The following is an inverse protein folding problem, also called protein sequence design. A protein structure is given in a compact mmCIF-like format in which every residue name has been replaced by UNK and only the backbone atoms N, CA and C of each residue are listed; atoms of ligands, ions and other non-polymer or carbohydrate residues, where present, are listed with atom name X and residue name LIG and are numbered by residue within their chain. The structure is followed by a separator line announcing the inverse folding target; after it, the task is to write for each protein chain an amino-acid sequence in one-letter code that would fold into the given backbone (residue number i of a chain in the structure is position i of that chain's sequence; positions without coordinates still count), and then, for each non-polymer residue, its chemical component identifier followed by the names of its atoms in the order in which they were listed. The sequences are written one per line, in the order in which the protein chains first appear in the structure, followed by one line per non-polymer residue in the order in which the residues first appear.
data_IF_200049052741
#
_entry.id   IF_200049052741
#
_cell.length_a   1.000
_cell.length_b   1.000
_cell.length_c   1.000
_cell.angle_alpha   90.00
_cell.angle_beta   90.00
_cell.angle_gamma   90.00
#
_symmetry.space_group_name_H-M   'P 1'
#
loop_
_entity.id
_entity.type
_entity.pdbx_description
1 polymer ?
#
# COMPACT_ATOMS: atom_id res chain seq x y z
N UNK A 1 36.78 -28.78 -12.17
CA UNK A 1 36.45 -28.98 -11.48
C UNK A 1 34.97 -27.94 -11.35
N UNK A 2 33.97 -28.31 -11.65
CA UNK A 2 32.68 -27.01 -11.72
C UNK A 2 31.45 -27.21 -10.58
N UNK A 3 31.67 -26.44 -9.30
CA UNK A 3 30.78 -26.52 -8.61
C UNK A 3 29.40 -26.45 -8.97
N UNK A 4 28.56 -27.27 -9.45
CA UNK A 4 26.99 -26.73 -9.27
C UNK A 4 26.87 -25.80 -8.14
N UNK A 5 26.16 -24.96 -7.89
CA UNK A 5 25.05 -24.58 -6.27
C UNK A 5 23.70 -25.06 -6.63
N UNK A 6 23.52 -25.96 -5.86
CA UNK A 6 22.07 -26.47 -5.62
C UNK A 6 20.89 -25.33 -5.24
N UNK A 7 20.09 -25.02 -5.80
CA UNK A 7 18.81 -24.60 -5.13
C UNK A 7 18.48 -25.11 -4.20
N UNK A 8 18.36 -25.07 -3.17
CA UNK A 8 18.23 -25.05 -1.83
C UNK A 8 16.45 -24.57 -2.10
N UNK A 9 15.62 -25.76 -1.98
CA UNK A 9 14.35 -25.24 -2.41
C UNK A 9 13.90 -24.99 -0.82
N UNK A 10 13.06 -24.02 -0.83
CA UNK A 10 12.56 -23.60 0.79
C UNK A 10 11.24 -24.12 0.56
N UNK A 11 10.76 -25.13 1.19
CA UNK A 11 10.04 -26.19 0.91
C UNK A 11 8.46 -25.01 1.81
N UNK A 12 7.78 -24.61 1.27
CA UNK A 12 6.33 -23.23 1.73
C UNK A 12 5.95 -24.46 2.51
N UNK A 13 6.20 -25.33 3.63
CA UNK A 13 5.46 -26.14 4.44
C UNK A 13 4.41 -24.98 5.13
N UNK A 14 3.00 -25.02 4.35
CA UNK A 14 2.07 -24.56 5.10
C UNK A 14 1.34 -26.03 6.53
N UNK A 15 2.26 -25.52 7.31
CA UNK A 15 1.22 -25.88 8.00
C UNK A 15 0.03 -25.67 8.59
N UNK A 16 -0.84 -26.58 8.27
CA UNK A 16 -2.38 -27.20 8.87
C UNK A 16 -2.15 -27.46 10.31
N UNK A 17 -2.39 -26.35 10.86
CA UNK A 17 -2.62 -26.71 12.56
C UNK A 17 -3.12 -25.29 12.77
N UNK A 18 -4.20 -24.57 12.86
CA UNK A 18 -5.03 -24.11 13.40
C UNK A 18 -6.61 -24.05 13.05
N UNK A 19 -6.43 -24.46 11.69
CA UNK A 19 -7.50 -23.82 10.77
C UNK A 19 -8.26 -25.02 10.33
N UNK A 20 -9.41 -25.80 11.52
CA UNK A 20 -10.13 -26.52 10.79
C UNK A 20 -11.44 -26.44 10.22
N UNK A 21 -11.14 -25.53 9.16
CA UNK A 21 -12.11 -25.58 8.01
C UNK A 21 -11.66 -26.12 7.36
N UNK A 22 -12.47 -27.04 6.27
CA UNK A 22 -12.48 -27.57 5.31
C UNK A 22 -12.27 -26.48 3.81
N UNK A 23 -11.78 -27.37 3.06
CA UNK A 23 -11.51 -26.23 1.31
C UNK A 23 -12.99 -25.24 1.70
N UNK A 24 -12.88 -23.86 1.52
CA UNK A 24 -14.13 -23.23 1.19
C UNK A 24 -14.31 -23.20 0.38
N UNK A 25 -15.73 -23.60 0.29
CA UNK A 25 -16.63 -23.71 -1.21
C UNK A 25 -16.54 -22.12 -1.72
N UNK A 26 -15.66 -21.81 -2.44
CA UNK A 26 -16.17 -20.81 -3.19
C UNK A 26 -17.13 -20.74 -3.98
N UNK A 27 -18.64 -20.75 -3.44
CA UNK A 27 -19.88 -20.59 -3.61
C UNK A 27 -19.73 -19.67 -5.01
N UNK A 28 -20.05 -19.47 -6.22
CA UNK A 28 -19.92 -18.48 -7.16
C UNK A 28 -20.34 -17.66 -6.98
N UNK A 29 -19.84 -16.15 -7.51
CA UNK A 29 -20.73 -15.39 -6.93
C UNK A 29 -22.29 -15.19 -7.63
N UNK A 30 -22.92 -14.81 -7.10
CA UNK A 30 -24.34 -14.66 -7.27
C UNK A 30 -24.29 -13.62 -8.74
N UNK A 31 -25.45 -14.58 -10.03
CA UNK A 31 -25.04 -13.83 -11.12
C UNK A 31 -25.33 -12.14 -11.27
N UNK A 32 -23.94 -11.72 -11.38
CA UNK A 32 -24.36 -10.79 -12.16
C UNK A 32 -25.20 -10.77 -13.14
N UNK A 33 -25.92 -9.63 -13.58
CA UNK A 33 -26.44 -9.88 -15.05
C UNK A 33 -25.56 -9.38 -15.83
N UNK A 34 -25.97 -10.69 -17.03
CA UNK A 34 -24.81 -10.69 -17.98
C UNK A 34 -25.10 -9.19 -19.02
N UNK A 35 -25.21 -8.42 -18.74
CA UNK A 35 -25.30 -7.08 -19.38
C UNK A 35 -23.86 -6.29 -19.48
N UNK A 36 -22.95 -6.28 -20.77
CA UNK A 36 -21.83 -6.02 -20.96
C UNK A 36 -21.93 -4.72 -20.16
N UNK A 37 -20.90 -3.48 -19.19
CA UNK A 37 -20.11 -2.38 -18.90
C UNK A 37 -20.27 -1.90 -20.46
N UNK A 38 -21.24 -0.70 -20.22
CA UNK A 38 -21.37 0.43 -21.53
C UNK A 38 -20.39 1.82 -20.90
N UNK A 39 -19.41 1.95 -21.92
CA UNK A 39 -18.72 3.00 -22.48
C UNK A 39 -19.46 3.86 -23.28
N UNK A 40 -19.77 5.20 -22.13
CA UNK A 40 -20.47 6.51 -22.93
C UNK A 40 -19.14 7.19 -23.01
N UNK A 41 -19.11 7.39 -24.75
CA UNK A 41 -17.86 8.51 -25.46
C UNK A 41 -18.09 9.43 -25.08
N UNK A 42 -19.08 10.02 -24.98
CA UNK A 42 -19.97 11.39 -25.06
C UNK A 42 -18.99 12.22 -23.73
N UNK A 43 -19.12 11.45 -22.48
CA UNK A 43 -18.66 11.85 -21.05
C UNK A 43 -17.07 11.44 -21.04
N UNK A 44 -17.17 10.19 -21.52
CA UNK A 44 -15.64 9.57 -21.91
C UNK A 44 -15.44 8.44 -20.20
N UNK A 45 -16.62 7.89 -20.17
CA UNK A 45 -16.25 7.01 -19.04
C UNK A 45 -17.62 6.06 -19.19
N UNK A 46 -17.54 4.94 -18.58
CA UNK A 46 -17.98 3.97 -17.88
C UNK A 46 -19.70 4.46 -17.22
N UNK A 47 -20.61 3.96 -18.18
CA UNK A 47 -22.09 4.37 -17.09
C UNK A 47 -21.96 4.14 -15.43
N UNK A 48 -21.69 3.08 -15.68
CA UNK A 48 -21.76 1.85 -14.02
C UNK A 48 -20.73 0.94 -13.73
N UNK A 49 -19.82 0.86 -12.66
CA UNK A 49 -19.12 0.20 -12.10
C UNK A 49 -19.23 -0.43 -10.80
N UNK A 50 -20.70 -0.72 -10.26
CA UNK A 50 -21.66 -1.16 -9.38
C UNK A 50 -21.20 -2.51 -9.59
N UNK A 51 -20.83 -3.38 -8.44
CA UNK A 51 -20.63 -4.71 -7.93
C UNK A 51 -21.77 -6.32 -8.92
N UNK A 52 -23.09 -5.64 -9.05
CA UNK A 52 -23.59 -6.25 -9.60
C UNK A 52 -23.88 -5.73 -10.85
N UNK A 53 -22.89 -5.44 -12.04
CA UNK A 53 -22.94 -5.18 -12.99
C UNK A 53 -21.62 -4.82 -13.26
N UNK A 54 -20.51 -5.23 -12.61
CA UNK A 54 -19.20 -5.51 -12.64
C UNK A 54 -18.99 -7.04 -13.54
N UNK A 55 -18.75 -6.75 -14.83
CA UNK A 55 -18.91 -8.27 -15.63
C UNK A 55 -17.28 -8.13 -16.62
N UNK A 56 -16.73 -8.98 -17.14
CA UNK A 56 -15.45 -8.90 -17.96
C UNK A 56 -16.18 -9.10 -19.55
N UNK A 57 -17.33 -9.89 -19.48
CA UNK A 57 -18.16 -10.15 -20.32
C UNK A 57 -18.13 -8.66 -21.53
N UNK A 58 -17.79 -9.29 -22.91
CA UNK A 58 -18.16 -7.89 -23.97
C UNK A 58 -16.86 -6.92 -23.80
N UNK A 59 -16.21 -7.38 -23.20
CA UNK A 59 -14.80 -6.64 -23.30
C UNK A 59 -13.42 -6.84 -23.67
N UNK A 60 -12.99 -5.78 -24.36
CA UNK A 60 -11.91 -6.53 -24.96
C UNK A 60 -10.64 -6.50 -24.34
N UNK A 61 -9.62 -6.97 -24.87
CA UNK A 61 -8.38 -7.17 -23.57
C UNK A 61 -7.72 -6.40 -23.29
N UNK A 62 -7.61 -5.01 -23.75
CA UNK A 62 -7.07 -3.77 -23.41
C UNK A 62 -8.03 -3.21 -22.32
N UNK A 63 -9.68 -3.16 -22.73
CA UNK A 63 -10.93 -2.43 -21.70
C UNK A 63 -10.99 -3.41 -20.38
N UNK A 64 -10.23 -5.22 -20.60
CA UNK A 64 -10.22 -5.73 -18.83
C UNK A 64 -8.67 -5.55 -18.73
N UNK A 65 -7.61 -4.91 -19.02
CA UNK A 65 -6.30 -4.62 -18.32
C UNK A 65 -6.65 -3.47 -17.89
N UNK A 66 -7.47 -2.52 -18.54
CA UNK A 66 -7.29 -1.18 -17.79
C UNK A 66 -8.50 -1.08 -16.83
N UNK A 67 -9.19 -2.22 -16.71
CA UNK A 67 -10.02 -1.90 -15.25
C UNK A 67 -10.28 -2.99 -14.43
N UNK A 68 -9.42 -4.16 -14.66
CA UNK A 68 -9.10 -4.92 -13.85
C UNK A 68 -7.72 -5.32 -13.42
N UNK A 69 -7.09 -4.54 -14.26
CA UNK A 69 -5.58 -4.09 -13.74
C UNK A 69 -4.50 -5.14 -14.61
N UNK A 70 -5.16 -6.26 -15.41
CA UNK A 70 -4.65 -7.21 -16.10
C UNK A 70 -5.43 -8.40 -16.51
N UNK A 71 -4.56 -10.00 -16.59
CA UNK A 71 -5.47 -10.94 -16.99
C UNK A 71 -5.73 -11.05 -15.35
N UNK A 72 -6.97 -11.07 -14.99
CA UNK A 72 -7.55 -11.85 -13.87
C UNK A 72 -7.80 -12.75 -13.52
N UNK A 73 -7.99 -13.74 -14.72
CA UNK A 73 -7.81 -15.10 -14.96
C UNK A 73 -6.95 -15.84 -14.67
N UNK A 74 -7.65 -17.14 -13.75
CA UNK A 74 -6.69 -18.48 -13.49
C UNK A 74 -6.55 -19.12 -14.39
N UNK A 75 -4.88 -19.04 -14.54
CA UNK A 75 -4.67 -19.97 -15.73
C UNK A 75 -4.80 -21.49 -15.04
N UNK A 76 -5.68 -22.23 -15.30
CA UNK A 76 -5.72 -23.63 -15.25
C UNK A 76 -4.39 -23.78 -16.12
N UNK A 77 -4.02 -25.72 -15.60
CA UNK A 77 -2.66 -26.45 -16.52
C UNK A 77 -3.29 -26.02 -17.57
N UNK A 78 -2.04 -25.57 -18.66
CA UNK A 78 -2.11 -25.73 -20.33
C UNK A 78 -1.66 -27.04 -20.61
N UNK A 79 -2.65 -27.68 -21.34
CA UNK A 79 -2.56 -28.90 -22.11
C UNK A 79 -1.52 -29.02 -22.59
N UNK A 80 -0.21 -30.08 -23.47
CA UNK A 80 0.87 -30.18 -23.76
C UNK A 80 0.97 -29.00 -25.29
N UNK A 81 -0.31 -29.06 -26.31
CA UNK A 81 -0.87 -28.36 -27.42
C UNK A 81 -0.76 -27.03 -27.37
N UNK A 82 -1.56 -26.54 -25.88
CA UNK A 82 -1.59 -24.96 -25.60
C UNK A 82 -0.19 -24.57 -24.76
N UNK A 83 0.83 -24.99 -24.37
CA UNK A 83 1.73 -25.23 -23.54
C UNK A 83 2.70 -24.45 -25.07
N UNK A 84 2.61 -25.98 -26.11
CA UNK A 84 3.59 -25.76 -27.43
C UNK A 84 3.15 -24.26 -27.96
N UNK A 85 1.98 -23.63 -28.23
CA UNK A 85 1.50 -22.68 -28.54
C UNK A 85 1.92 -21.48 -27.84
N UNK A 86 1.60 -21.36 -26.83
CA UNK A 86 1.86 -20.06 -25.95
C UNK A 86 3.56 -19.74 -26.10
N UNK A 87 4.31 -21.12 -25.94
CA UNK A 87 5.89 -21.43 -26.29
C UNK A 87 6.40 -20.77 -26.98
N UNK A 88 5.93 -20.78 -28.48
CA UNK A 88 5.71 -20.58 -30.05
C UNK A 88 5.49 -18.85 -29.98
N UNK A 89 4.44 -18.32 -29.35
CA UNK A 89 4.30 -17.34 -29.38
C UNK A 89 4.97 -16.09 -28.53
N UNK A 90 6.04 -16.74 -26.84
CA UNK A 90 6.62 -16.36 -26.09
C UNK A 90 7.66 -16.07 -27.22
N UNK A 91 8.36 -17.05 -27.62
CA UNK A 91 9.11 -16.96 -28.70
C UNK A 91 9.43 -15.92 -30.04
N UNK A 92 7.98 -15.57 -30.43
CA UNK A 92 7.84 -14.30 -31.59
C UNK A 92 7.88 -13.04 -30.65
N UNK A 93 7.38 -13.08 -29.43
CA UNK A 93 7.65 -12.09 -28.84
C UNK A 93 9.24 -11.10 -28.38
N UNK A 94 9.39 -12.24 -27.84
CA UNK A 94 11.27 -12.44 -27.37
C UNK A 94 12.00 -12.04 -28.82
N UNK A 95 11.49 -12.55 -30.24
CA UNK A 95 12.63 -11.82 -31.23
C UNK A 95 12.15 -11.01 -31.86
N UNK A 96 11.20 -10.25 -30.68
CA UNK A 96 11.01 -8.33 -31.09
C UNK A 96 11.96 -7.64 -30.40
N UNK A 97 12.91 -8.28 -29.31
CA UNK A 97 13.55 -7.66 -28.38
C UNK A 97 14.72 -6.89 -28.98
N UNK A 98 14.69 -6.13 -29.60
CA UNK A 98 16.38 -5.31 -29.85
C UNK A 98 17.27 -5.40 -28.93
N UNK A 99 18.11 -6.82 -28.70
CA UNK A 99 18.93 -7.56 -28.24
C UNK A 99 20.19 -6.03 -28.10
N UNK A 100 20.68 -5.31 -29.39
CA UNK A 100 21.13 -4.43 -29.02
C UNK A 100 21.18 -3.07 -28.32
N UNK A 101 19.70 -2.87 -28.02
CA UNK A 101 19.30 -1.69 -27.39
C UNK A 101 19.40 -2.35 -26.12
N UNK A 102 18.74 -3.26 -25.77
CA UNK A 102 18.99 -4.50 -24.25
C UNK A 102 20.33 -4.28 -23.52
N UNK A 103 21.60 -4.56 -24.27
CA UNK A 103 22.77 -4.64 -24.20
C UNK A 103 23.30 -3.11 -23.82
N UNK A 104 22.82 -1.97 -24.52
CA UNK A 104 22.74 -0.71 -24.73
C UNK A 104 23.03 -0.56 -23.14
N UNK A 105 21.50 -0.13 -23.15
CA UNK A 105 20.98 -0.13 -21.45
C UNK A 105 21.58 -0.89 -20.20
N UNK A 106 21.82 -2.16 -20.08
CA UNK A 106 22.38 -3.01 -19.59
C UNK A 106 23.73 -2.42 -19.13
N UNK A 107 24.53 -1.47 -20.40
CA UNK A 107 25.91 -0.98 -20.24
C UNK A 107 25.97 -0.03 -19.44
N UNK A 108 24.80 0.66 -19.63
CA UNK A 108 24.83 2.45 -19.06
C UNK A 108 24.25 2.02 -17.82
N UNK A 109 23.33 1.21 -17.47
CA UNK A 109 22.85 1.04 -15.62
C UNK A 109 24.63 0.22 -15.31
N UNK A 110 25.34 -0.71 -15.57
CA UNK A 110 26.19 -1.14 -15.03
C UNK A 110 26.89 0.21 -14.67
N UNK A 111 27.40 0.94 -15.69
CA UNK A 111 28.43 1.97 -15.82
C UNK A 111 28.09 3.13 -14.41
N UNK A 112 27.03 3.56 -14.40
CA UNK A 112 26.26 4.04 -13.00
C UNK A 112 26.00 3.41 -12.25
N UNK A 113 26.09 2.25 -12.06
CA UNK A 113 25.72 1.66 -10.86
C UNK A 113 27.38 1.50 -10.20
N UNK A 114 28.20 0.68 -10.76
CA UNK A 114 29.47 1.21 -10.67
C UNK A 114 30.33 2.49 -10.17
N UNK A 115 29.89 3.36 -10.81
CA UNK A 115 30.11 4.58 -10.31
C UNK A 115 29.81 5.47 -8.53
N UNK A 116 28.77 4.54 -8.05
CA UNK A 116 27.95 4.78 -6.95
C UNK A 116 28.34 3.64 -6.15
N UNK A 117 28.53 2.87 -6.43
CA UNK A 117 28.64 1.65 -5.53
C UNK A 117 29.13 1.72 -4.08
N UNK A 118 30.52 2.69 -3.96
CA UNK A 118 31.23 2.80 -3.04
C UNK A 118 30.92 4.21 -2.70
N UNK A 119 29.67 5.04 -3.01
CA UNK A 119 29.63 6.43 -2.44
C UNK A 119 28.33 6.15 -1.15
N UNK A 120 28.44 5.13 -0.11
CA UNK A 120 27.91 4.94 0.80
C UNK A 120 28.15 5.96 1.73
N UNK A 121 26.58 6.25 2.23
CA UNK A 121 26.87 7.68 3.17
C UNK A 121 27.21 6.69 4.70
N UNK A 122 28.16 7.78 5.38
CA UNK A 122 28.89 7.18 7.02
C UNK A 122 27.79 7.40 7.89
N UNK A 123 26.69 8.67 7.23
CA UNK A 123 25.98 8.73 8.73
C UNK A 123 24.30 8.63 8.34
N UNK A 124 23.48 8.04 9.13
CA UNK A 124 22.13 7.69 8.94
C UNK A 124 21.09 9.01 9.62
N UNK A 125 21.06 10.40 8.54
CA UNK A 125 20.43 11.61 9.36
C UNK A 125 20.34 12.34 7.92
N UNK A 126 19.46 13.11 8.17
CA UNK A 126 18.81 14.11 7.02
C UNK A 126 19.03 13.42 5.83
N UNK A 127 19.30 13.69 4.18
CA UNK A 127 19.02 13.60 3.21
C UNK A 127 19.56 12.15 3.14
N UNK A 128 20.42 11.31 3.67
CA UNK A 128 21.39 10.13 3.50
C UNK A 128 20.43 9.42 3.87
N UNK A 129 19.58 9.58 4.96
CA UNK A 129 18.30 8.39 4.80
C UNK A 129 17.79 8.16 3.72
N UNK A 130 17.58 8.59 2.77
CA UNK A 130 16.85 8.45 1.46
C UNK A 130 17.95 7.61 0.85
N UNK A 131 18.96 8.31 0.58
CA UNK A 131 20.45 7.64 -0.03
C UNK A 131 20.80 6.34 0.23
N UNK A 132 21.09 6.07 1.57
CA UNK A 132 20.72 4.91 2.08
C UNK A 132 20.35 3.96 1.81
N UNK A 133 18.98 3.87 2.14
CA UNK A 133 17.39 3.17 2.34
C UNK A 133 17.13 2.89 0.35
N UNK A 134 17.35 3.82 -0.26
CA UNK A 134 17.03 3.70 -2.11
C UNK A 134 18.33 3.02 -1.96
N UNK A 135 19.38 3.40 -1.75
CA UNK A 135 20.73 2.78 -2.68
C UNK A 135 20.64 1.06 -2.35
N UNK A 136 20.39 0.32 -0.81
CA UNK A 136 20.38 -0.74 -0.43
C UNK A 136 19.22 -1.32 -1.28
N UNK A 137 17.53 -0.75 -1.64
CA UNK A 137 17.10 -1.46 -2.29
C UNK A 137 17.28 -1.47 -4.15
N UNK A 138 18.01 -0.52 -4.31
CA UNK A 138 18.49 -0.50 -5.65
C UNK A 138 19.45 -1.84 -6.19
N UNK A 139 20.80 -1.52 -5.62
CA UNK A 139 22.22 -2.48 -5.41
C UNK A 139 21.41 -4.02 -5.19
N UNK A 140 20.42 -4.36 -4.35
CA UNK A 140 19.83 -5.24 -4.19
C UNK A 140 19.36 -6.29 -5.28
N UNK A 141 18.76 -5.25 -6.05
CA UNK A 141 17.71 -5.18 -7.17
C UNK A 141 18.53 -5.07 -8.05
N UNK A 142 19.97 -4.48 -8.12
CA UNK A 142 20.70 -4.61 -9.41
C UNK A 142 21.49 -5.82 -9.24
N UNK A 143 21.61 -6.80 -8.32
CA UNK A 143 22.33 -8.02 -8.05
C UNK A 143 21.16 -9.50 -8.34
N UNK A 144 19.77 -9.15 -8.19
CA UNK A 144 19.06 -9.71 -8.65
C UNK A 144 19.08 -10.01 -10.00
N UNK A 145 18.97 -8.90 -10.91
CA UNK A 145 19.12 -8.78 -12.07
C UNK A 145 20.09 -9.20 -13.12
N UNK A 146 21.87 -8.51 -12.55
CA UNK A 146 22.41 -8.40 -13.71
C UNK A 146 23.61 -9.49 -12.70
N UNK A 147 23.36 -10.59 -11.41
CA UNK A 147 23.67 -11.19 -11.19
C UNK A 147 25.08 -11.09 -10.45
N UNK A 148 25.95 -10.33 -10.37
CA UNK A 148 27.10 -9.79 -10.35
C UNK A 148 27.38 -9.44 -8.30
N UNK A 149 27.81 -10.01 -7.80
CA UNK A 149 28.25 -9.87 -6.49
C UNK A 149 28.37 -8.52 -6.02
N UNK A 150 29.25 -7.69 -6.67
CA UNK A 150 29.76 -6.59 -5.98
C UNK A 150 28.68 -5.33 -5.21
N UNK A 151 27.73 -5.81 -6.54
CA UNK A 151 25.81 -5.03 -5.99
C UNK A 151 25.20 -5.34 -5.19
N UNK A 152 25.18 -6.76 -4.68
CA UNK A 152 25.03 -7.50 -3.38
C UNK A 152 26.26 -6.96 -2.24
N UNK A 153 27.15 -6.08 -2.48
CA UNK A 153 28.51 -6.35 -1.14
C UNK A 153 27.74 -4.36 -1.00
N UNK A 154 27.79 -3.56 -2.48
CA UNK A 154 27.13 -2.74 -2.19
C UNK A 154 25.69 -2.31 -1.27
N UNK A 155 25.11 -3.11 -2.02
CA UNK A 155 23.73 -2.99 -0.95
C UNK A 155 24.07 -3.42 0.54
N UNK A 156 24.72 -4.51 0.68
CA UNK A 156 25.14 -4.68 1.88
C UNK A 156 25.52 -3.88 3.24
N UNK A 157 26.76 -2.89 2.53
CA UNK A 157 27.36 -1.96 3.27
C UNK A 157 26.46 -0.74 3.47
N UNK A 158 25.68 -0.51 2.48
CA UNK A 158 24.23 0.09 3.08
C UNK A 158 23.70 -0.02 4.16
N UNK A 159 23.14 -1.45 3.81
CA UNK A 159 22.37 -1.90 4.86
C UNK A 159 23.18 -2.17 6.52
N UNK A 160 24.13 -2.38 6.41
CA UNK A 160 25.54 -1.83 7.77
C UNK A 160 25.25 -0.57 8.27
N UNK A 161 25.73 0.37 7.58
CA UNK A 161 25.21 1.91 8.23
C UNK A 161 23.71 1.42 8.85
N UNK A 162 22.98 1.27 7.99
CA UNK A 162 21.35 1.33 8.31
C UNK A 162 21.26 0.84 9.73
N UNK A 163 21.80 -0.95 9.55
CA UNK A 163 21.79 -1.45 11.28
C UNK A 163 22.31 -0.32 12.38
N UNK A 164 23.69 -0.11 11.87
CA UNK A 164 24.26 0.46 12.99
C UNK A 164 24.14 1.55 13.31
N UNK A 165 22.99 2.54 12.79
CA UNK A 165 22.18 3.44 13.48
C UNK A 165 21.24 3.30 14.19
N UNK A 166 20.70 2.12 13.90
CA UNK A 166 19.33 1.33 14.86
C UNK A 166 19.60 2.01 16.38
N UNK A 167 18.29 2.46 16.95
CA UNK A 167 18.90 3.09 18.45
C UNK A 167 18.66 1.29 19.42
N UNK A 168 19.24 1.52 20.34
CA UNK A 168 18.86 0.22 21.24
C UNK A 168 17.40 -0.40 21.70
N UNK A 169 16.42 0.38 21.90
CA UNK A 169 15.06 0.55 21.17
C UNK A 169 14.55 -0.52 20.20
N UNK A 170 15.53 -0.30 19.36
CA UNK A 170 14.70 -1.04 17.93
C UNK A 170 14.48 -0.05 16.65
N UNK A 171 14.34 1.10 16.55
CA UNK A 171 13.72 2.25 15.89
C UNK A 171 14.81 2.81 15.04
N UNK A 172 14.72 3.95 14.15
CA UNK A 172 15.63 4.55 14.03
C UNK A 172 15.18 6.28 13.75
N UNK A 173 15.73 7.13 13.17
CA UNK A 173 16.00 8.60 13.78
C UNK A 173 14.88 9.15 12.14
N UNK A 174 14.10 10.61 12.82
CA UNK A 174 13.53 11.38 12.36
C UNK A 174 13.94 12.38 12.77
N UNK A 175 13.96 13.19 11.84
CA UNK A 175 14.58 14.71 12.40
C UNK A 175 15.47 14.72 13.23
N UNK A 176 15.57 15.48 13.87
CA UNK A 176 16.60 16.11 15.20
C UNK A 176 15.82 15.20 16.12
N UNK A 177 14.84 14.49 16.01
CA UNK A 177 14.61 13.42 17.67
C UNK A 177 15.36 12.62 17.57
N UNK A 178 15.61 12.67 19.31
CA UNK A 178 16.81 11.27 19.57
C UNK A 178 15.92 10.57 20.03
N UNK A 179 16.13 9.20 20.56
CA UNK A 179 15.58 7.98 20.65
C UNK A 179 14.05 7.83 21.78
N UNK A 180 14.07 8.82 22.01
CA UNK A 180 12.39 8.94 22.83
C UNK A 180 11.22 8.91 21.60
N UNK A 181 11.95 9.52 20.63
CA UNK A 181 10.76 9.07 19.76
C UNK A 181 10.81 8.44 18.90
N UNK A 182 9.59 7.95 18.18
CA UNK A 182 9.21 6.97 17.44
C UNK A 182 8.50 7.38 16.24
N UNK A 183 8.81 7.59 15.08
CA UNK A 183 7.76 8.06 13.65
C UNK A 183 7.90 6.85 13.06
N UNK A 184 5.77 6.33 13.54
CA UNK A 184 5.47 4.99 13.17
C UNK A 184 5.43 5.32 11.35
N UNK A 185 4.81 6.15 10.72
CA UNK A 185 4.18 7.14 9.39
C UNK A 185 5.61 6.98 8.92
N UNK A 186 5.28 7.35 7.29
CA UNK A 186 6.36 7.88 6.49
C UNK A 186 7.49 7.36 6.14
N UNK A 187 7.29 5.41 6.43
CA UNK A 187 8.60 5.29 5.82
C UNK A 187 10.08 4.74 6.57
N UNK A 188 9.56 5.28 7.99
CA UNK A 188 11.05 5.62 8.77
C UNK A 188 11.69 4.00 9.65
N UNK A 189 10.24 2.71 9.90
CA UNK A 189 10.63 1.91 10.69
C UNK A 189 10.35 0.60 9.70
N UNK A 190 9.51 0.62 8.60
CA UNK A 190 8.86 -0.35 7.76
C UNK A 190 10.13 -0.25 6.36
N UNK A 191 10.79 1.13 6.04
CA UNK A 191 12.10 0.65 4.97
C UNK A 191 12.57 0.31 5.58
N UNK A 192 13.98 0.43 6.99
CA UNK A 192 14.87 -0.47 7.48
C UNK A 192 14.09 -1.52 7.57
N UNK A 193 12.80 -2.13 8.12
CA UNK A 193 12.80 -3.73 8.51
C UNK A 193 12.94 -3.94 7.25
N UNK A 194 12.18 -3.70 5.99
CA UNK A 194 12.34 -4.51 5.01
C UNK A 194 14.00 -4.69 4.40
N UNK A 195 14.53 -4.20 4.32
CA UNK A 195 15.88 -3.79 4.14
C UNK A 195 16.56 -4.70 4.67
N UNK A 196 16.62 -4.54 5.82
CA UNK A 196 16.94 -5.76 6.91
C UNK A 196 16.34 -7.14 6.57
N UNK A 197 15.38 -7.43 6.68
CA UNK A 197 15.00 -8.93 6.31
C UNK A 197 15.26 -8.81 4.56
N UNK A 198 15.68 -7.88 4.12
CA UNK A 198 16.01 -8.87 2.59
C UNK A 198 17.79 -8.99 2.81
N UNK A 199 18.57 -8.21 3.41
CA UNK A 199 20.27 -8.27 3.68
C UNK A 199 20.26 -9.62 4.25
N UNK A 200 19.28 -10.03 5.64
CA UNK A 200 19.39 -11.60 6.07
C UNK A 200 19.44 -12.40 4.92
N UNK A 201 18.41 -12.31 4.14
CA UNK A 201 17.53 -13.49 3.31
C UNK A 201 18.83 -13.69 1.91
N UNK A 202 19.73 -12.40 1.57
CA UNK A 202 20.89 -12.56 0.84
C UNK A 202 21.88 -12.88 1.48
N UNK A 203 22.25 -12.66 2.66
CA UNK A 203 23.51 -12.79 2.93
C UNK A 203 23.86 -13.76 4.32
N UNK A 204 22.67 -14.77 5.10
CA UNK A 204 22.36 -15.13 5.71
C UNK A 204 22.87 -14.81 7.26
N UNK A 205 23.70 -13.38 7.16
CA UNK A 205 23.37 -12.69 8.79
C UNK A 205 22.12 -13.04 9.23
N UNK A 206 22.70 -12.96 10.66
CA UNK A 206 21.44 -13.46 11.35
C UNK A 206 21.49 -11.51 12.50
N UNK A 207 22.47 -10.97 12.08
CA UNK A 207 22.18 -9.97 12.89
C UNK A 207 21.23 -8.83 12.26
N UNK A 208 20.76 -9.08 10.81
CA UNK A 208 20.04 -8.04 9.94
C UNK A 208 18.23 -8.94 10.75
N UNK A 209 18.14 -10.22 10.70
CA UNK A 209 16.99 -10.75 11.41
C UNK A 209 16.75 -9.87 12.77
N UNK A 210 17.72 -9.95 13.63
CA UNK A 210 17.92 -9.94 14.98
C UNK A 210 17.33 -8.40 15.12
N UNK A 211 18.09 -7.16 13.91
CA UNK A 211 17.58 -6.12 13.81
C UNK A 211 16.10 -5.47 13.87
N UNK A 212 16.02 -6.39 12.24
CA UNK A 212 14.48 -6.15 12.19
C UNK A 212 13.14 -7.37 13.20
N UNK A 213 13.86 -8.27 13.89
CA UNK A 213 12.78 -7.93 15.14
C UNK A 213 12.66 -7.11 16.03
N UNK A 214 14.04 -6.70 16.90
CA UNK A 214 13.69 -5.57 17.13
C UNK A 214 12.86 -4.02 16.77
N UNK A 215 12.73 -4.01 15.95
CA UNK A 215 12.06 -3.08 15.37
C UNK A 215 10.65 -3.54 15.66
N UNK A 216 10.52 -4.52 15.20
CA UNK A 216 8.85 -5.35 15.35
C UNK A 216 8.47 -5.98 17.00
N UNK A 217 9.40 -5.49 18.01
CA UNK A 217 9.46 -5.57 19.04
C UNK A 217 9.19 -4.76 20.01
N UNK A 218 9.68 -3.34 19.62
CA UNK A 218 8.95 -2.02 19.86
C UNK A 218 7.81 -1.38 19.44
N UNK A 219 7.65 -2.14 18.19
CA UNK A 219 5.97 -1.99 17.73
C UNK A 219 5.09 -2.29 18.46
N UNK A 220 5.65 -3.41 18.76
CA UNK A 220 3.96 -3.91 19.82
C UNK A 220 3.49 -3.61 21.30
N UNK A 221 5.43 -2.97 21.76
CA UNK A 221 5.24 -2.36 23.36
C UNK A 221 3.84 -0.78 23.22
N UNK A 222 4.16 -0.36 21.77
CA UNK A 222 3.33 0.73 21.67
C UNK A 222 1.91 0.27 20.79
N UNK A 223 1.71 -0.25 20.04
CA UNK A 223 0.19 -1.08 19.81
C UNK A 223 -0.85 -0.76 20.76
N UNK A 224 -1.87 0.14 19.94
CA UNK A 224 -2.67 0.37 20.78
C UNK A 224 -3.78 -0.70 21.24
N UNK A 225 -4.81 -0.57 22.02
CA UNK A 225 -5.79 -1.34 22.45
C UNK A 225 -6.61 -1.53 20.93
N UNK A 226 -7.08 -1.19 20.38
CA UNK A 226 -7.47 -0.97 18.43
C UNK A 226 -6.78 -2.17 18.01
N UNK A 227 -5.89 -2.44 18.09
CA UNK A 227 -4.85 -3.04 17.18
C UNK A 227 -4.17 -2.62 16.65
N UNK A 228 -4.34 -1.26 16.11
CA UNK A 228 -3.05 -0.29 15.48
C UNK A 228 -2.32 0.55 16.11
N UNK A 229 -1.82 1.16 15.18
CA UNK A 229 -0.42 2.39 15.54
C UNK A 229 -0.87 3.89 15.39
N UNK A 230 -0.26 4.35 16.38
CA UNK A 230 -0.43 5.93 16.40
C UNK A 230 0.68 6.89 14.98
N UNK A 231 0.59 7.58 14.48
CA UNK A 231 1.16 8.44 13.65
C UNK A 231 3.27 8.23 13.97
N UNK A 232 2.51 8.63 15.75
CA UNK A 232 4.04 9.34 16.38
C UNK A 232 3.77 8.60 17.76
N UNK A 233 5.32 8.14 18.68
CA UNK A 233 5.26 7.47 19.74
C UNK A 233 6.34 8.40 21.10
N UNK A 234 6.01 8.65 21.93
CA UNK A 234 7.07 9.14 22.69
C UNK A 234 7.08 8.36 24.38
N UNK A 235 8.19 7.99 24.19
CA UNK A 235 8.41 6.79 25.37
C UNK A 235 8.32 7.95 26.61
N UNK A 236 8.61 9.04 26.87
CA UNK A 236 8.50 10.24 28.36
C UNK A 236 7.30 10.96 27.76
N UNK A 237 6.34 10.43 27.57
CA UNK A 237 5.11 10.92 27.23
C UNK A 237 5.30 12.47 26.46
N UNK A 238 6.33 13.07 26.87
CA UNK A 238 6.38 14.22 26.11
C UNK A 238 5.66 14.67 24.81
N UNK A 239 5.05 15.84 24.44
CA UNK A 239 4.77 16.46 23.66
C UNK A 239 5.48 16.69 23.11
N UNK A 240 5.21 16.80 21.37
CA UNK A 240 6.37 17.18 19.82
C UNK A 240 5.69 18.39 19.32
N UNK A 241 6.22 19.10 18.43
CA UNK A 241 5.61 20.22 18.16
C UNK A 241 5.06 20.05 16.67
N UNK A 242 5.22 18.50 16.66
CA UNK A 242 4.78 17.88 15.31
C UNK A 242 3.15 17.38 15.40
N UNK A 243 2.21 17.78 14.73
CA UNK A 243 0.85 17.74 14.85
C UNK A 243 0.95 16.28 14.37
N UNK A 244 0.05 14.93 14.84
CA UNK A 244 -0.49 13.68 15.05
C UNK A 244 -0.84 13.00 15.87
N UNK A 245 -1.36 11.79 16.15
CA UNK A 245 -2.12 11.12 17.29
C UNK A 245 -1.10 10.46 17.66
N UNK A 246 -1.45 10.35 19.42
CA UNK A 246 -0.33 9.28 20.04
C UNK A 246 -0.99 8.20 20.50
N UNK A 247 -2.05 8.70 21.00
CA UNK A 247 -3.13 7.73 22.14
C UNK A 247 -4.33 7.30 20.85
N UNK A 248 -4.21 6.49 19.83
CA UNK A 248 -5.02 6.23 18.84
C UNK A 248 -4.44 5.63 17.60
N UNK A 249 -5.22 5.18 16.34
CA UNK A 249 -4.97 4.51 15.34
C UNK A 249 -5.17 6.19 14.29
N UNK A 250 -3.65 5.32 13.05
CA UNK A 250 -3.69 6.38 12.35
C UNK A 250 -3.54 5.41 10.99
N UNK A 251 -4.40 5.75 9.51
CA UNK A 251 -4.00 4.68 8.95
C UNK A 251 -3.59 6.07 7.74
N UNK A 252 -2.99 7.43 8.24
CA UNK A 252 -2.05 7.97 7.75
C UNK A 252 -0.77 7.76 7.50
N UNK A 253 -0.02 7.71 5.93
CA UNK A 253 1.07 7.65 5.58
C UNK A 253 1.45 6.43 6.14
N UNK A 254 0.48 5.31 6.28
CA UNK A 254 1.68 3.67 6.55
C UNK A 254 1.37 3.52 8.17
N UNK A 255 0.95 4.75 9.10
CA UNK A 255 1.03 4.69 10.58
C UNK A 255 0.49 2.95 11.01
N UNK A 256 -0.42 2.57 10.76
CA UNK A 256 -1.37 1.19 11.07
C UNK A 256 -0.60 -0.05 10.06
N UNK A 257 -0.82 0.22 8.70
CA UNK A 257 -0.76 -0.33 7.54
C UNK A 257 0.55 -1.11 7.60
N UNK A 258 1.90 0.11 8.04
CA UNK A 258 3.09 -0.56 7.80
C UNK A 258 3.41 -1.54 8.88
N UNK A 259 3.34 -1.22 10.40
CA UNK A 259 3.33 -2.26 11.17
C UNK A 259 2.47 -3.59 11.37
N UNK A 260 1.26 -3.34 11.14
CA UNK A 260 0.64 -4.72 10.19
C UNK A 260 1.45 -6.06 9.65
N UNK A 261 1.93 -5.11 8.04
CA UNK A 261 2.35 -6.24 7.34
C UNK A 261 3.47 -6.87 7.75
N UNK A 262 4.61 -5.62 8.90
CA UNK A 262 5.15 -6.05 9.63
C UNK A 262 5.05 -6.95 10.67
N UNK A 263 4.31 -7.21 11.12
CA UNK A 263 4.20 -7.80 12.28
C UNK A 263 3.80 -9.69 11.61
N UNK A 264 2.99 -9.22 10.71
CA UNK A 264 2.18 -10.62 9.42
C UNK A 264 3.66 -11.41 9.68
N UNK A 265 5.01 -10.44 8.57
CA UNK A 265 5.53 -10.87 8.36
C UNK A 265 6.54 -11.55 9.38
N UNK A 266 6.70 -11.03 10.49
CA UNK A 266 7.36 -11.27 11.20
C UNK A 266 6.71 -12.23 12.60
N UNK A 267 5.71 -12.82 12.24
CA UNK A 267 5.23 -14.05 12.92
C UNK A 267 5.50 -15.18 11.55
N UNK A 268 5.28 -15.05 10.57
CA UNK A 268 5.72 -15.85 9.16
C UNK A 268 7.44 -16.33 9.58
N UNK A 269 7.88 -15.59 9.73
CA UNK A 269 9.79 -16.22 9.71
C UNK A 269 9.85 -16.68 10.97
N UNK A 270 9.26 -16.35 12.37
CA UNK A 270 9.36 -16.65 13.44
C UNK A 270 8.37 -17.80 14.12
N UNK A 271 7.26 -17.69 13.27
CA UNK A 271 6.18 -18.60 14.73
C UNK A 271 5.42 -17.73 15.66
N UNK A 272 6.08 -16.92 16.19
CA UNK A 272 6.07 -16.05 17.84
C UNK A 272 4.33 -14.97 17.36
N UNK A 273 3.60 -16.02 17.99
CA UNK A 273 2.04 -15.79 18.03
C UNK A 273 2.43 -14.01 18.39
N UNK A 274 2.96 -13.45 18.64
CA UNK A 274 2.67 -12.45 19.93
C UNK A 274 2.28 -11.49 18.90
N UNK A 275 3.14 -11.55 17.47
CA UNK A 275 2.56 -10.62 16.73
C UNK A 275 1.51 -10.39 15.47
N UNK A 276 1.23 -11.48 16.30
CA UNK A 276 -0.62 -11.14 15.23
C UNK A 276 -1.90 -10.91 16.80
N UNK A 277 -1.15 -11.55 17.83
CA UNK A 277 -2.36 -11.34 19.02
C UNK A 277 -2.95 -10.18 19.19
N UNK A 278 -3.18 -9.27 19.04
CA UNK A 278 -4.07 -7.68 18.63
C UNK A 278 -4.46 -7.66 17.40
N UNK A 279 -4.21 -7.94 16.05
CA UNK A 279 -4.20 -7.83 14.55
C UNK A 279 -6.25 -8.18 14.63
N UNK A 280 -6.50 -8.66 15.23
CA UNK A 280 -8.01 -9.42 15.25
C UNK A 280 -8.80 -7.98 15.66
N UNK A 281 -8.27 -7.26 16.43
CA UNK A 281 -8.82 -5.70 17.04
C UNK A 281 -9.11 -4.99 15.60
N UNK A 282 -8.56 -4.59 14.84
CA UNK A 282 -8.58 -4.31 13.55
C UNK A 282 -9.51 -4.15 12.93
N UNK A 283 -10.16 -5.29 12.58
CA UNK A 283 -11.52 -5.24 11.93
C UNK A 283 -13.00 -4.32 12.59
N UNK A 284 -13.40 -4.92 14.05
CA UNK A 284 -13.96 -3.95 14.85
C UNK A 284 -13.68 -2.41 15.30
N UNK A 285 -12.80 -2.75 15.28
CA UNK A 285 -12.30 -0.79 14.68
C UNK A 285 -12.80 -0.42 13.65
N UNK A 286 -12.15 -0.76 12.69
CA UNK A 286 -12.30 0.07 11.43
C UNK A 286 -13.86 -0.01 11.14
N UNK A 287 -14.59 -0.83 11.68
CA UNK A 287 -16.38 -1.03 11.54
C UNK A 287 -16.74 0.01 12.10
N UNK A 288 -16.07 -0.01 13.29
CA UNK A 288 -16.49 1.19 14.35
C UNK A 288 -16.30 2.48 14.10
N UNK A 289 -14.93 2.84 13.12
CA UNK A 289 -14.75 4.26 12.65
C UNK A 289 -14.83 4.55 12.02
N UNK A 290 -16.17 3.88 11.00
CA UNK A 290 -17.25 4.60 10.06
C UNK A 290 -17.45 5.49 10.04
N UNK A 291 -17.15 6.98 9.52
CA UNK A 291 -17.51 8.70 9.57
C UNK A 291 -19.38 8.63 8.94
N UNK A 292 -19.42 8.01 8.02
CA UNK A 292 -20.70 7.77 7.12
C UNK A 292 -21.89 7.51 7.97
N UNK A 293 -22.79 8.39 7.72
CA UNK A 293 -23.99 8.30 7.95
C UNK A 293 -24.99 7.61 6.86
N UNK A 294 -25.96 6.52 7.15
CA UNK A 294 -26.94 5.62 6.05
C UNK A 294 -25.98 5.11 5.36
N UNK A 295 -26.16 5.51 4.04
CA UNK A 295 -25.46 4.55 2.88
C UNK A 295 -23.76 5.18 3.09
N UNK A 296 -23.29 6.21 3.27
CA UNK A 296 -22.25 6.87 3.22
C UNK A 296 -21.25 6.10 4.00
N UNK A 297 -20.06 5.43 3.60
CA UNK A 297 -18.80 4.88 3.77
C UNK A 297 -17.42 5.56 3.72
N UNK A 298 -16.89 5.25 5.03
CA UNK A 298 -15.45 6.49 4.93
C UNK A 298 -14.58 6.75 6.02
N UNK A 299 -13.89 6.98 6.32
CA UNK A 299 -12.77 7.35 7.13
C UNK A 299 -12.08 8.25 7.35
N UNK A 300 -11.84 8.93 8.46
CA UNK A 300 -10.82 9.86 8.62
C UNK A 300 -9.56 8.98 8.41
N UNK A 301 -8.08 9.67 8.61
CA UNK A 301 -7.00 9.27 8.50
C UNK A 301 -6.33 9.58 9.90
N UNK A 302 -7.19 9.58 10.82
CA UNK A 302 -6.77 9.81 12.32
C UNK A 302 -7.84 9.47 13.24
N UNK A 303 -7.66 8.58 14.37
CA UNK A 303 -8.40 8.33 15.18
C UNK A 303 -7.75 8.30 16.50
N UNK A 304 -8.65 8.32 17.83
CA UNK A 304 -8.32 8.28 19.28
C UNK A 304 -8.59 6.88 19.06
N UNK A 305 -8.18 5.98 20.40
CA UNK A 305 -7.91 5.02 20.75
C UNK A 305 -10.06 4.58 21.19
N UNK A 306 -10.81 5.68 21.16
CA UNK A 306 -12.22 5.34 21.23
C UNK A 306 -13.16 4.96 19.93
N UNK A 307 -12.30 5.69 18.82
CA UNK A 307 -12.72 5.22 17.71
C UNK A 307 -13.44 7.05 17.16
N UNK A 308 -13.37 8.26 18.13
CA UNK A 308 -13.61 9.46 17.54
C UNK A 308 -12.69 10.02 16.69
N UNK A 309 -12.82 10.53 15.18
CA UNK A 309 -11.84 10.76 14.52
C UNK A 309 -11.22 11.92 15.31
N UNK A 310 -10.05 11.81 14.62
CA UNK A 310 -9.21 13.57 15.14
C UNK A 310 -8.30 14.28 14.32
N UNK A 311 -8.24 15.72 14.75
CA UNK A 311 -7.09 16.00 13.39
C UNK A 311 -6.03 15.77 13.96
N UNK A 312 -4.80 16.05 12.87
CA UNK A 312 -3.34 16.08 12.85
C UNK A 312 -3.37 17.33 12.14
N UNK A 313 -3.11 17.80 10.97
CA UNK A 313 -2.48 19.17 10.71
C UNK A 313 -3.93 19.81 10.74
N UNK A 314 -3.92 21.01 10.51
CA UNK A 314 -5.16 22.38 10.80
C UNK A 314 -5.81 21.95 8.99
N UNK A 315 -5.31 21.42 8.12
CA UNK A 315 -6.19 20.76 7.23
C UNK A 315 -5.93 19.37 7.06
N UNK A 316 -5.66 18.52 8.18
CA UNK A 316 -6.06 17.10 7.82
C UNK A 316 -6.88 16.58 8.90
N UNK A 317 -8.35 17.41 8.65
CA UNK A 317 -9.68 17.75 9.74
C UNK A 317 -10.05 15.88 9.56
N UNK A 318 -11.14 16.03 10.60
CA UNK A 318 -12.16 14.75 10.99
C UNK A 318 -13.15 14.42 10.12
N UNK A 319 -12.54 14.15 8.57
CA UNK A 319 -13.77 13.68 7.72
C UNK A 319 -13.49 13.07 6.67
N UNK A 320 -14.46 11.92 6.10
CA UNK A 320 -13.77 10.73 5.52
C UNK A 320 -12.71 11.12 4.26
N UNK A 321 -12.21 10.84 3.74
CA UNK A 321 -10.72 10.99 2.83
C UNK A 321 -10.95 9.77 2.21
N UNK A 322 -11.17 10.05 0.58
CA UNK A 322 -11.24 8.44 -0.07
C UNK A 322 -9.91 8.23 -0.35
N UNK A 323 -8.47 8.66 0.02
CA UNK A 323 -7.05 8.07 0.56
C UNK A 323 -7.09 7.33 1.72
N UNK A 324 -7.69 7.71 2.61
CA UNK A 324 -8.16 6.67 3.99
C UNK A 324 -8.17 5.30 3.44
N UNK A 325 -9.49 5.14 2.50
CA UNK A 325 -9.86 3.75 2.00
C UNK A 325 -8.93 3.36 0.99
N UNK A 326 -8.47 3.96 0.50
CA UNK A 326 -7.72 3.54 -1.07
C UNK A 326 -5.91 2.99 -0.35
N UNK A 327 -5.85 4.02 0.55
CA UNK A 327 -4.51 3.59 0.76
C UNK A 327 -4.10 3.23 1.88
N UNK A 328 -5.07 3.19 2.88
CA UNK A 328 -4.74 2.78 3.92
C UNK A 328 -5.93 1.52 4.38
N UNK A 329 -7.61 2.08 4.62
CA UNK A 329 -8.40 0.48 5.02
C UNK A 329 -8.67 -0.48 4.05
N UNK A 330 -8.76 0.17 2.57
CA UNK A 330 -8.76 -1.00 1.91
C UNK A 330 -8.17 -2.08 1.81
N UNK A 331 -6.63 -1.84 1.73
CA UNK A 331 -5.56 -2.97 1.78
C UNK A 331 -5.61 -3.84 3.17
N UNK A 332 -5.61 -2.88 4.28
CA UNK A 332 -5.90 -3.61 5.69
C UNK A 332 -7.35 -4.65 5.59
N UNK A 333 -8.70 -4.33 5.22
CA UNK A 333 -9.71 -5.21 5.23
C UNK A 333 -9.70 -6.75 4.44
N UNK A 334 -8.77 -6.18 3.27
CA UNK A 334 -8.06 -7.45 2.60
C UNK A 334 -7.39 -8.51 3.34
N UNK A 335 -6.01 -7.72 3.93
CA UNK A 335 -5.69 -8.87 4.86
C UNK A 335 -6.29 -9.11 5.63
N UNK A 336 -7.12 -8.23 6.77
CA UNK A 336 -8.01 -9.04 7.67
C UNK A 336 -8.59 -10.44 7.19
N UNK A 337 -9.26 -9.78 6.09
CA UNK A 337 -10.50 -11.33 5.61
C UNK A 337 -9.22 -12.21 5.00
N UNK A 338 -8.23 -11.83 4.47
CA UNK A 338 -7.49 -13.44 4.08
C UNK A 338 -6.66 -13.93 5.53
N UNK A 339 -6.38 -13.41 6.49
CA UNK A 339 -5.80 -13.92 7.75
C UNK A 339 -6.97 -14.14 8.50
N UNK A 340 -8.18 -14.41 8.09
CA UNK A 340 -9.34 -14.48 9.00
C UNK A 340 -10.56 -15.24 8.93
N UNK A 341 -10.75 -15.60 7.62
CA UNK A 341 -11.86 -15.49 6.63
C UNK A 341 -13.23 -15.17 6.89
N UNK A 342 -13.00 -13.83 8.16
CA UNK A 342 -14.19 -13.02 8.25
C UNK A 342 -14.80 -12.15 6.86
N UNK A 343 -15.45 -12.45 6.69
CA UNK A 343 -16.25 -11.93 4.95
C UNK A 343 -16.71 -10.54 6.09
N UNK A 344 -17.12 -9.97 7.01
CA UNK A 344 -17.52 -8.59 7.10
C UNK A 344 -16.65 -7.61 6.94
N UNK A 345 -15.13 -8.19 7.02
CA UNK A 345 -14.17 -7.30 6.32
C UNK A 345 -14.48 -6.89 4.88
N UNK A 346 -14.63 -7.97 4.33
CA UNK A 346 -14.75 -7.98 2.89
C UNK A 346 -16.09 -7.27 1.87
N UNK A 347 -16.93 -7.77 2.57
CA UNK A 347 -18.09 -6.96 3.00
C UNK A 347 -18.30 -5.31 3.48
N UNK A 348 -17.60 -5.02 4.31
CA UNK A 348 -17.38 -3.57 4.45
C UNK A 348 -16.44 -2.56 3.45
N UNK A 349 -15.57 -3.61 2.72
CA UNK A 349 -14.57 -2.57 1.75
C UNK A 349 -16.01 -2.26 0.59
N UNK A 350 -16.33 -3.79 -0.01
CA UNK A 350 -17.33 -3.60 -0.81
C UNK A 350 -18.25 -2.24 -0.56
N UNK A 351 -18.73 -2.27 0.31
CA UNK A 351 -19.62 -1.08 0.54
C UNK A 351 -19.23 0.11 0.96
N UNK A 352 -18.13 0.21 0.53
CA UNK A 352 -17.42 1.31 0.50
C UNK A 352 -16.74 1.65 -0.86
N UNK A 353 -16.48 0.80 -1.67
CA UNK A 353 -16.34 1.62 -3.15
C UNK A 353 -17.93 1.51 -3.76
N UNK A 354 -19.23 0.65 -3.46
CA UNK A 354 -20.02 1.20 -3.75
C UNK A 354 -20.40 2.14 -3.23
N UNK A 355 -19.96 2.86 -2.28
CA UNK A 355 -20.37 4.53 -2.44
C UNK A 355 -19.33 5.34 -3.07
N UNK A 356 -18.01 5.02 -2.86
CA UNK A 356 -17.28 5.63 -4.62
C UNK A 356 -17.84 6.11 -6.05
N UNK A 357 -18.51 4.52 -6.03
CA UNK A 357 -18.98 4.49 -7.25
C UNK A 357 -20.43 5.51 -7.58
N UNK A 358 -21.25 5.15 -6.33
CA UNK A 358 -22.24 6.42 -6.32
C UNK A 358 -21.86 7.75 -6.19
N UNK A 359 -20.91 7.92 -5.66
CA UNK A 359 -19.89 9.62 -5.74
C UNK A 359 -19.75 9.69 -7.47
N UNK A 360 -19.11 8.74 -7.93
CA UNK A 360 -18.64 8.85 -9.35
C UNK A 360 -19.48 9.04 -10.22
N UNK A 361 -21.05 8.34 -9.91
CA UNK A 361 -21.88 8.25 -10.78
C UNK A 361 -22.54 10.13 -10.73
N UNK A 362 -22.68 10.53 -9.44
CA UNK A 362 -23.07 12.01 -9.33
C UNK A 362 -22.75 12.83 -9.79
N UNK A 363 -21.33 12.58 -10.17
CA UNK A 363 -20.10 13.63 -10.92
C UNK A 363 -20.59 13.35 -12.10
N UNK A 364 -20.72 12.40 -13.67
CA UNK A 364 -20.74 12.27 -14.55
C UNK A 364 -22.40 13.13 -15.06
N UNK A 365 -23.22 13.47 -14.09
CA UNK A 365 -23.86 14.63 -14.86
C UNK A 365 -22.95 15.34 -15.49
N UNK A 366 -23.47 16.08 -16.86
CA UNK A 366 -22.59 16.88 -18.04
C UNK A 366 -22.58 18.06 -17.41
N UNK A 367 -23.29 18.26 -16.91
CA UNK A 367 -23.28 20.03 -15.87
C UNK A 367 -21.81 19.60 -14.56
N UNK A 368 -22.25 19.13 -13.99
CA UNK A 368 -20.87 19.07 -13.03
C UNK A 368 -19.68 18.61 -14.36
N UNK A 369 -19.65 17.73 -14.68
CA UNK A 369 -18.57 17.54 -15.69
C UNK A 369 -17.93 19.24 -16.73
N UNK A 370 -19.07 19.51 -16.83
CA UNK A 370 -18.60 20.94 -17.27
C UNK A 370 -18.14 21.98 -16.69
N UNK A 371 -18.57 21.97 -15.43
CA UNK A 371 -18.45 23.04 -14.41
C UNK A 371 -16.57 22.49 -13.79
N UNK A 372 -16.41 21.01 -13.90
CA UNK A 372 -15.54 20.59 -13.46
C UNK A 372 -14.14 20.86 -14.25
N UNK A 373 -14.32 21.22 -15.80
CA UNK A 373 -13.56 21.38 -16.86
C UNK A 373 -13.24 22.80 -16.52
N UNK A 374 -14.73 24.14 -16.20
CA UNK A 374 -14.34 25.11 -15.99
C UNK A 374 -13.54 25.83 -15.13
N UNK A 375 -13.65 24.82 -13.86
CA UNK A 375 -12.71 25.27 -12.63
C UNK A 375 -11.36 24.51 -12.85
N UNK A 376 -11.27 23.56 -13.28
CA UNK A 376 -9.83 22.56 -13.89
C UNK A 376 -8.83 23.64 -14.65
N UNK A 377 -9.43 24.65 -15.49
CA UNK A 377 -9.18 25.64 -16.75
C UNK A 377 -8.70 26.89 -16.18
N UNK A 378 -9.21 27.49 -15.21
CA UNK A 378 -9.03 28.25 -14.05
C UNK A 378 -7.87 28.31 -13.28
N UNK A 379 -7.82 27.27 -12.72
CA UNK A 379 -6.57 27.26 -12.11
C UNK A 379 -5.87 26.47 -13.28
N UNK A 380 -5.45 25.32 -13.97
CA UNK A 380 -4.34 25.68 -14.75
C UNK A 380 -3.61 27.13 -15.14
N UNK A 381 -4.78 27.92 -15.75
CA UNK A 381 -4.34 29.40 -15.89
C UNK A 381 -3.59 30.53 -14.79
N UNK A 382 -3.71 29.85 -13.53
CA UNK A 382 -3.35 29.97 -12.14
C UNK A 382 -2.23 29.53 -12.00
N UNK A 383 -1.59 28.87 -12.58
CA UNK A 383 -0.41 28.03 -12.28
C UNK A 383 -0.75 27.09 -11.67
N UNK A 384 -1.70 26.55 -11.57
CA UNK A 384 -1.96 25.03 -10.60
C UNK A 384 -3.08 23.95 -10.81
N UNK A 385 -2.37 23.31 -11.99
CA UNK A 385 -3.27 22.25 -12.83
C UNK A 385 -4.08 21.43 -11.72
N UNK A 386 -4.90 21.25 -12.01
CA UNK A 386 -6.12 20.33 -11.30
C UNK A 386 -6.43 19.49 -12.68
N UNK A 387 -6.19 18.28 -11.91
CA UNK A 387 -6.82 16.74 -12.49
C UNK A 387 -7.63 16.04 -11.24
N UNK A 388 -9.05 16.55 -11.38
CA UNK A 388 -10.07 15.85 -10.81
C UNK A 388 -10.84 14.83 -11.92
N UNK A 389 -11.08 13.63 -10.92
CA UNK A 389 -11.01 11.99 -11.41
C UNK A 389 -12.74 11.81 -10.81
N UNK A 390 -14.24 11.98 -11.55
CA UNK A 390 -14.91 11.47 -11.05
C UNK A 390 -15.08 10.46 -10.03
N UNK A 391 -15.57 10.44 -8.88
CA UNK A 391 -15.51 9.54 -7.72
C UNK A 391 -14.78 9.33 -6.98
N UNK A 392 -13.53 10.66 -7.32
CA UNK A 392 -12.14 11.15 -6.01
C UNK A 392 -12.45 12.13 -6.09
N UNK A 393 -13.12 12.72 -5.30
CA UNK A 393 -13.23 13.94 -4.19
C UNK A 393 -12.17 13.46 -3.59
N UNK A 394 -11.54 15.21 -2.65
CA UNK A 394 -10.25 15.19 -1.51
C UNK A 394 -11.08 14.66 -0.29
N UNK A 395 -12.21 14.84 0.08
CA UNK A 395 -12.62 14.51 1.31
C UNK A 395 -14.80 14.58 1.12
N UNK A 396 -15.33 14.00 2.01
CA UNK A 396 -16.83 14.11 2.16
C UNK A 396 -17.31 14.15 3.04
N UNK A 397 -18.54 15.00 3.27
CA UNK A 397 -18.88 15.15 5.21
C UNK A 397 -20.00 14.00 5.11
N UNK A 398 -20.06 13.52 6.45
CA UNK A 398 -20.79 12.08 6.60
C UNK A 398 -21.93 12.14 6.18
N UNK A 399 -22.64 13.22 5.52
CA UNK A 399 -24.14 13.09 5.15
C UNK A 399 -23.77 12.65 3.42
N UNK A 400 -22.20 12.31 2.83
CA UNK A 400 -22.26 12.25 1.99
C UNK A 400 -22.01 14.02 0.59
N UNK A 401 -21.90 15.15 1.68
CA UNK A 401 -21.51 16.25 0.77
C UNK A 401 -19.89 16.05 0.22
N UNK A 402 -20.17 16.49 -0.95
CA UNK A 402 -18.58 16.21 -1.54
C UNK A 402 -17.51 17.57 -0.83
N UNK A 403 -16.67 17.17 -0.88
CA UNK A 403 -15.68 18.21 -0.86
C UNK A 403 -14.40 18.67 -1.80
N UNK A 404 -14.27 19.86 -2.32
CA UNK A 404 -13.64 19.61 -3.59
C UNK A 404 -11.89 19.79 -3.11
N UNK A 405 -11.24 19.82 -3.87
CA UNK A 405 -9.78 20.08 -3.43
C UNK A 405 -9.61 21.02 -3.18
N UNK A 406 -8.70 20.36 -1.53
CA UNK A 406 -7.76 21.82 -0.90
C UNK A 406 -6.31 22.11 -1.57
N UNK A 407 -6.95 23.59 -1.50
CA UNK A 407 -5.15 23.30 -2.19
C UNK A 407 -4.93 25.13 -1.31
N UNK A 408 -3.78 25.64 -0.70
CA UNK A 408 -3.52 26.40 -0.16
C UNK A 408 -4.01 27.25 0.66
N UNK A 409 -4.83 26.32 2.00
CA UNK A 409 -5.96 26.36 2.57
C UNK A 409 -7.12 27.14 1.97
N UNK A 410 -7.39 26.69 0.75
CA UNK A 410 -8.90 27.62 0.68
C UNK A 410 -9.64 26.15 0.59
N UNK A 411 -11.11 25.96 1.24
CA UNK A 411 -11.85 25.03 1.21
C UNK A 411 -12.61 25.31 -0.37
N UNK A 412 -13.64 23.64 -1.13
CA UNK A 412 -14.20 24.38 -1.87
C UNK A 412 -15.36 23.48 -1.38
N UNK A 413 -16.54 23.71 -0.79
CA UNK A 413 -17.62 22.78 -1.01
C UNK A 413 -18.38 23.22 -2.32
N UNK A 414 -18.88 21.54 -2.72
CA UNK A 414 -19.63 21.63 -3.95
C UNK A 414 -20.52 20.90 -4.14
N UNK A 415 -20.78 20.01 -2.95
CA UNK A 415 -22.73 19.42 -3.00
C UNK A 415 -22.69 19.37 -1.68
N UNK A 416 -24.01 20.24 -1.45
CA UNK A 416 -24.68 19.97 -0.46
C UNK A 416 -25.40 18.93 -0.23
N UNK A 417 -25.54 17.60 0.23
CA UNK A 417 -27.13 16.78 0.66
C UNK A 417 -27.97 17.25 1.85
N UNK A 418 -27.98 18.60 2.22
CA UNK A 418 -28.72 18.75 3.35
C UNK A 418 -29.51 19.53 2.30
N UNK A 419 -30.51 19.20 1.85
CA UNK A 419 -31.88 19.96 1.73
C UNK A 419 -32.43 20.54 3.04
N UNK A 420 -32.05 21.74 3.20
CA UNK A 420 -32.82 22.29 4.37
C UNK A 420 -34.79 21.91 4.20
#
# INVERSE_FOLDING_TARGET
MTVTISPSTIRLTLLAGLFAGGPIPLAPPAAAADKPLVFDKSIGHYKDLSYDVLTDSGLTADQRQQLFGGETTHYGPLTDKQRGTKRQKLEALLSRIDTTLVSRCEADIRKWLDQHADKVPGAYKGRNIHLLRQGAVTYFRAYEILGDRKYLEAGLARADVIKKNQWPKGHWQWGDFGEDFVRIQDGFNDWPFWIMLYAHKVSGKKTYLESARRCCDILLTIQRPTGGWPDQWTFSGRGTPHTGVRHGTSFNDGGTNAPLKMMVMMYHITGDTRYIAKLDKLGPFIAKSNLGKGRVVGWSEQYLDDGRPTRARRYEIELPYPRALTRAVGPMLIWLYLMTGDKTNIDLLKKAYAWQEHIRQKELDPKQIAAWKLMADSWARAGRPMHYRPGWPDAFLPDGTNWGRVTAFKLIPWYPVTTR
#
